data_IF_746014815804
#
_entry.id   IF_746014815804
#
_cell.length_a   1.000
_cell.length_b   1.000
_cell.length_c   1.000
_cell.angle_alpha   90.00
_cell.angle_beta   90.00
_cell.angle_gamma   90.00
#
_symmetry.space_group_name_H-M   'P 1'
#
loop_
_entity.id
_entity.type
_entity.pdbx_description
1 polymer ?
#
# COMPACT_ATOMS: atom_id res chain seq x y z
N UNK A 1 2.64 -14.28 1.52
CA UNK A 1 2.60 -14.35 2.62
C UNK A 1 1.17 -14.22 2.91
N UNK A 2 0.57 -13.99 3.89
CA UNK A 2 -1.00 -13.71 4.57
C UNK A 2 -1.28 -12.94 5.84
N UNK A 3 -2.08 -11.82 5.98
CA UNK A 3 -2.21 -11.57 7.52
C UNK A 3 -4.11 -11.39 7.41
N UNK A 4 -4.02 -10.97 8.77
CA UNK A 4 -5.88 -11.07 8.96
C UNK A 4 -5.83 -9.49 9.17
N UNK A 5 -7.39 -8.87 8.80
CA UNK A 5 -8.20 -8.09 8.51
C UNK A 5 -9.64 -8.21 8.54
N UNK A 6 -9.92 -7.32 9.47
CA UNK A 6 -11.50 -7.93 10.09
C UNK A 6 -12.17 -8.78 10.10
N UNK A 7 -10.90 -10.23 10.29
CA UNK A 7 -11.71 -11.15 10.34
C UNK A 7 -11.08 -12.17 9.44
N UNK A 8 -11.12 -11.07 7.98
CA UNK A 8 -10.34 -11.57 6.50
C UNK A 8 -8.95 -12.40 6.77
N UNK A 9 -8.56 -13.21 5.54
CA UNK A 9 -7.14 -13.04 5.51
C UNK A 9 -7.21 -12.57 4.26
N UNK A 10 -6.01 -11.38 4.32
CA UNK A 10 -4.99 -10.98 3.39
C UNK A 10 -4.30 -11.56 2.68
N UNK A 11 -4.48 -11.83 1.14
CA UNK A 11 -3.08 -12.28 0.53
C UNK A 11 -2.13 -11.08 0.01
N UNK A 12 -0.82 -11.14 0.82
CA UNK A 12 0.01 -10.12 0.26
C UNK A 12 1.50 -10.64 -0.03
N UNK A 13 2.16 -9.30 -0.82
CA UNK A 13 3.92 -10.28 -1.28
C UNK A 13 4.53 -8.57 -0.64
N UNK A 14 5.81 -8.55 0.19
CA UNK A 14 6.36 -8.35 0.97
C UNK A 14 7.93 -8.41 0.02
N UNK A 15 8.47 -6.87 -0.25
CA UNK A 15 9.71 -7.10 -1.05
C UNK A 15 10.58 -6.58 -0.31
N UNK A 16 11.84 -6.85 -0.05
CA UNK A 16 12.94 -6.51 0.98
C UNK A 16 13.99 -5.70 -0.05
N UNK A 17 15.03 -5.34 0.45
CA UNK A 17 16.35 -4.67 -0.14
C UNK A 17 16.84 -5.85 -0.44
N UNK A 18 18.34 -5.80 -1.57
CA UNK A 18 18.98 -6.98 -1.23
C UNK A 18 20.04 -6.88 -0.10
N UNK A 19 19.88 -5.74 0.90
CA UNK A 19 21.02 -5.93 1.86
C UNK A 19 19.81 -6.18 3.63
N UNK A 20 18.87 -6.44 3.27
CA UNK A 20 17.98 -6.63 3.97
C UNK A 20 18.47 -7.96 4.90
N UNK A 21 18.60 -7.50 6.73
CA UNK A 21 19.01 -8.62 7.16
C UNK A 21 17.88 -8.52 8.58
N UNK A 22 16.48 -8.13 8.07
CA UNK A 22 15.27 -7.91 9.63
C UNK A 22 15.99 -7.38 10.39
N UNK A 23 17.04 -6.43 10.58
CA UNK A 23 17.48 -5.84 11.48
C UNK A 23 18.03 -4.28 11.60
N UNK A 24 18.26 -4.20 10.77
CA UNK A 24 18.43 -2.48 10.05
C UNK A 24 17.26 -2.12 10.15
N UNK A 25 16.65 -0.64 10.31
CA UNK A 25 15.53 -0.21 10.86
C UNK A 25 15.49 0.66 8.89
N UNK A 26 15.07 0.14 8.28
CA UNK A 26 14.24 0.29 6.60
C UNK A 26 13.14 1.36 6.57
N UNK A 27 12.89 2.38 5.95
CA UNK A 27 12.14 3.12 5.56
C UNK A 27 10.65 1.82 4.83
N UNK A 28 9.60 1.79 4.91
CA UNK A 28 8.73 0.96 4.58
C UNK A 28 7.28 1.83 3.91
N UNK A 29 7.11 1.20 2.43
CA UNK A 29 6.10 1.73 1.54
C UNK A 29 4.82 0.48 1.40
N UNK A 30 3.97 1.56 1.71
CA UNK A 30 2.54 0.52 1.57
C UNK A 30 2.11 1.03 -0.13
N UNK A 31 1.93 -0.02 -0.59
CA UNK A 31 1.77 -0.63 -2.45
C UNK A 31 0.51 -0.61 -2.42
N UNK A 32 -0.54 0.45 -3.16
CA UNK A 32 -2.67 0.57 -3.35
C UNK A 32 -2.60 -0.01 -4.47
N UNK A 33 -2.77 -1.11 -5.13
CA UNK A 33 -3.17 -1.40 -6.50
C UNK A 33 -4.60 -0.43 -6.76
N UNK A 34 -4.36 -0.33 -8.51
CA UNK A 34 -5.52 0.19 -9.19
C UNK A 34 -7.29 -0.82 -8.67
N UNK A 35 -8.13 0.08 -9.27
CA UNK A 35 -9.36 -0.73 -8.99
C UNK A 35 -9.63 -2.02 -9.83
N UNK A 36 -9.95 -2.98 -9.50
CA UNK A 36 -9.47 -4.49 -10.31
C UNK A 36 -8.28 -4.64 -10.36
N UNK A 37 -7.28 -4.29 -10.14
CA UNK A 37 -6.10 -4.93 -9.92
C UNK A 37 -5.74 -6.12 -8.73
N UNK A 38 -4.63 -6.56 -9.01
CA UNK A 38 -4.05 -7.34 -8.09
C UNK A 38 -2.65 -7.20 -7.51
N UNK A 39 -2.20 -7.63 -6.28
CA UNK A 39 -0.81 -7.66 -5.95
C UNK A 39 0.26 -8.05 -6.92
N UNK A 40 0.18 -8.86 -7.30
CA UNK A 40 0.97 -9.18 -8.78
C UNK A 40 1.43 -8.19 -10.46
N UNK A 41 0.35 -7.29 -10.15
CA UNK A 41 0.10 -6.75 -11.28
C UNK A 41 1.30 -5.31 -11.01
N UNK A 42 0.48 -4.29 -11.36
CA UNK A 42 1.14 -2.82 -11.08
C UNK A 42 1.64 -2.53 -9.90
N UNK A 43 1.16 -2.83 -8.79
CA UNK A 43 1.24 -2.79 -7.64
C UNK A 43 2.78 -3.46 -6.97
N UNK A 44 2.69 -4.78 -7.68
CA UNK A 44 3.80 -5.86 -7.66
C UNK A 44 5.11 -4.93 -7.84
N UNK A 45 5.03 -4.88 -9.35
CA UNK A 45 5.82 -4.28 -9.86
C UNK A 45 7.07 -2.42 -9.27
N UNK A 46 5.87 -1.99 -8.83
CA UNK A 46 6.14 -0.82 -8.12
C UNK A 46 6.84 -1.13 -6.68
N UNK A 47 6.16 -2.13 -6.16
CA UNK A 47 6.83 -2.16 -4.92
C UNK A 47 8.27 -3.17 -4.95
N UNK A 48 8.45 -3.66 -6.05
CA UNK A 48 9.90 -4.35 -6.42
C UNK A 48 10.68 -3.45 -6.22
N UNK A 49 10.48 -2.24 -7.48
CA UNK A 49 11.33 -1.10 -7.75
C UNK A 49 11.44 -0.36 -6.60
N UNK A 50 10.80 -0.02 -5.57
CA UNK A 50 10.94 0.51 -4.38
C UNK A 50 11.97 -0.30 -3.76
N UNK A 51 11.87 -1.73 -3.46
CA UNK A 51 12.83 -2.25 -2.60
C UNK A 51 13.91 -2.54 -3.41
N UNK A 52 13.96 -2.31 -4.37
CA UNK A 52 15.16 -1.88 -5.23
C UNK A 52 16.31 -0.64 -5.10
N UNK A 53 15.71 0.68 -4.61
CA UNK A 53 16.42 1.48 -3.90
C UNK A 53 16.29 1.65 -2.56
N UNK A 54 15.89 0.72 -1.63
CA UNK A 54 16.51 0.55 -0.23
C UNK A 54 15.00 0.71 0.44
N UNK A 55 13.81 0.32 -0.06
CA UNK A 55 12.50 0.82 1.23
C UNK A 55 12.00 -1.45 1.35
N UNK A 56 11.79 -1.42 2.77
CA UNK A 56 10.66 -2.22 2.42
C UNK A 56 9.38 -2.06 1.90
N UNK A 57 8.53 -2.93 0.93
CA UNK A 57 7.53 -2.41 0.97
C UNK A 57 6.45 -3.87 0.80
N UNK A 58 5.11 -3.22 0.48
CA UNK A 58 4.48 -4.64 0.60
C UNK A 58 2.95 -3.80 -0.48
N UNK A 59 2.32 -5.26 -1.00
CA UNK A 59 1.57 -5.00 -1.96
C UNK A 59 0.03 -6.30 -1.82
N UNK A 60 -0.46 -5.87 -1.30
CA UNK A 60 -1.29 -7.08 -0.97
C UNK A 60 -2.92 -6.88 -2.15
N UNK A 61 -3.29 -7.90 -2.17
CA UNK A 61 -4.57 -8.17 -2.85
C UNK A 61 -5.63 -7.41 -1.73
N UNK A 62 -6.98 -7.03 -2.08
CA UNK A 62 -7.73 -5.85 -1.46
C UNK A 62 -8.59 -7.08 -0.79
N UNK A 63 -9.37 -6.98 -0.06
CA UNK A 63 -10.08 -7.66 0.80
C UNK A 63 -11.35 -8.09 -0.72
N UNK A 64 -11.90 -9.32 -0.52
CA UNK A 64 -12.83 -9.68 -1.78
C UNK A 64 -11.72 -10.04 -3.28
N UNK A 65 -10.57 -9.78 -3.19
CA UNK A 65 -10.00 -9.62 -4.65
C UNK A 65 -9.21 -10.53 -4.31
N UNK A 66 -8.48 -11.18 -5.65
CA UNK A 66 -7.33 -11.78 -6.36
C UNK A 66 -7.62 -13.28 -4.90
N UNK A 67 -6.07 -13.16 -4.27
CA UNK A 67 -5.99 -14.71 -3.31
C UNK A 67 -6.42 -14.22 -2.18
N UNK A 68 -6.90 -12.67 -1.86
CA UNK A 68 -7.55 -12.30 -0.21
C UNK A 68 -8.91 -12.90 -0.57
N UNK A 69 -9.42 -13.34 0.80
CA UNK A 69 -10.98 -13.68 1.21
C UNK A 69 -12.21 -12.51 0.92
N UNK A 70 -13.03 -12.90 1.44
CA UNK A 70 -14.36 -12.02 1.47
C UNK A 70 -15.32 -12.46 0.44
N UNK A 71 -16.70 -12.40 0.56
CA UNK A 71 -17.96 -12.54 0.16
C UNK A 71 -18.41 -11.60 -0.03
N UNK A 72 -19.00 -10.89 -0.86
CA UNK A 72 -19.22 -11.94 -2.81
C UNK A 72 -18.31 -11.21 -3.28
N UNK A 73 -17.62 -11.82 -4.24
CA UNK A 73 -16.03 -11.76 -4.67
C UNK A 73 -16.31 -10.36 -5.65
N UNK A 74 -14.96 -10.32 -5.49
CA UNK A 74 -15.09 -8.00 -6.69
C UNK A 74 -15.83 -7.21 -5.85
N UNK A 75 -16.03 -7.61 -4.52
CA UNK A 75 -16.84 -5.99 -3.86
C UNK A 75 -15.74 -4.92 -4.14
N UNK A 76 -16.17 -3.65 -4.18
CA UNK A 76 -15.16 -2.95 -4.53
C UNK A 76 -15.83 -1.21 -3.83
N UNK A 77 -15.67 -1.43 -2.50
CA UNK A 77 -16.31 -0.15 -1.80
C UNK A 77 -14.97 0.81 -1.27
N UNK A 78 -15.14 2.33 -1.17
CA UNK A 78 -14.22 3.02 -0.67
C UNK A 78 -13.66 2.10 0.56
N UNK A 79 -15.04 2.51 1.51
CA UNK A 79 -14.60 1.83 2.64
C UNK A 79 -13.42 0.75 3.40
N UNK A 80 -13.21 -0.30 2.40
CA UNK A 80 -12.61 -1.33 2.28
C UNK A 80 -11.38 -1.63 1.52
N UNK A 81 -11.77 -0.65 1.10
CA UNK A 81 -10.16 0.17 0.05
C UNK A 81 -9.29 0.50 1.28
N UNK A 82 -10.20 1.81 1.85
CA UNK A 82 -9.05 2.46 2.70
C UNK A 82 -8.72 1.08 3.73
N UNK A 83 -9.51 0.79 4.39
CA UNK A 83 -9.14 -0.10 5.63
C UNK A 83 -8.15 -0.96 5.26
N UNK A 84 -8.48 -1.53 3.70
CA UNK A 84 -6.67 -2.39 3.14
C UNK A 84 -5.47 -1.75 3.04
N UNK A 85 -5.58 -0.34 3.09
CA UNK A 85 -4.05 0.55 3.05
C UNK A 85 -3.78 0.58 4.56
N UNK A 86 -5.02 0.84 5.58
CA UNK A 86 -4.58 0.86 6.21
C UNK A 86 -3.86 -0.64 7.35
N UNK A 87 -4.88 -1.73 6.83
CA UNK A 87 -3.94 -3.00 6.98
C UNK A 87 -3.09 -3.55 6.71
N UNK A 88 -2.55 -3.14 5.47
CA UNK A 88 -1.06 -3.19 4.49
C UNK A 88 -0.26 -2.54 5.65
N UNK A 89 -0.63 -0.97 6.27
CA UNK A 89 0.64 0.17 6.93
C UNK A 89 0.86 -0.80 8.12
N UNK A 90 -0.32 -1.39 8.85
CA UNK A 90 -0.49 -1.73 10.52
C UNK A 90 0.49 -3.20 10.28
N UNK A 91 0.33 -4.03 9.15
CA UNK A 91 0.98 -4.91 9.18
C UNK A 91 2.74 -4.88 8.90
N UNK A 92 2.83 -3.70 8.06
CA UNK A 92 4.44 -3.45 7.35
C UNK A 92 4.89 -2.61 8.25
N UNK A 93 4.11 -2.21 9.79
CA UNK A 93 5.01 -1.03 10.75
C UNK A 93 5.98 -2.06 12.06
N UNK A 94 4.89 -3.89 11.94
CA UNK A 94 5.73 -4.38 12.84
C UNK A 94 6.21 -5.57 12.39
N UNK A 95 6.91 -5.09 10.48
CA UNK A 95 7.44 -6.13 10.18
C UNK A 95 9.12 -6.23 10.79
N UNK A 96 9.88 -7.15 10.72
CA UNK A 96 11.15 -7.12 11.23
C UNK A 96 11.86 -6.23 10.08
N UNK A 97 12.79 -5.33 10.95
CA UNK A 97 13.92 -4.63 10.37
C UNK A 97 12.98 -3.50 9.76
N UNK A 98 11.69 -2.90 9.78
CA UNK A 98 10.83 -1.78 10.03
C UNK A 98 11.17 -0.68 10.43
N UNK A 99 11.07 0.34 10.21
CA UNK A 99 11.05 1.64 10.96
C UNK A 99 9.68 2.64 10.53
N UNK A 100 8.54 2.11 11.56
CA UNK A 100 7.40 2.56 12.08
C UNK A 100 6.99 3.65 11.45
N UNK A 101 8.14 4.68 12.11
CA UNK A 101 8.13 6.35 11.64
C UNK A 101 8.25 6.88 10.38
N UNK A 102 9.19 6.01 9.39
CA UNK A 102 9.30 6.33 8.40
C UNK A 102 8.64 5.04 7.34
N UNK A 103 7.26 5.68 7.73
CA UNK A 103 6.38 5.01 6.63
C UNK A 103 5.89 5.63 5.54
N UNK A 104 5.39 5.22 4.34
CA UNK A 104 5.12 6.14 3.40
C UNK A 104 3.79 5.50 2.52
N UNK A 105 3.33 5.59 1.47
CA UNK A 105 2.33 4.71 0.35
C UNK A 105 1.87 5.31 -0.82
N UNK A 106 2.13 4.82 -1.19
CA UNK A 106 2.15 4.69 -3.13
C UNK A 106 0.53 4.01 -3.28
N UNK A 107 -0.15 5.33 -3.79
CA UNK A 107 -1.64 4.46 -4.50
C UNK A 107 -1.40 4.66 -6.12
N UNK A 108 -2.07 3.89 -6.83
CA UNK A 108 -1.89 3.63 -8.07
C UNK A 108 -3.50 3.81 -8.57
N UNK A 109 -3.68 4.97 -9.92
CA UNK A 109 -5.27 4.94 -9.94
C UNK A 109 -6.01 5.35 -8.95
N UNK A 110 -7.23 4.26 -8.88
CA UNK A 110 -8.49 4.60 -7.48
C UNK A 110 -7.05 3.97 -6.22
N UNK A 111 -6.61 3.45 -6.36
CA UNK A 111 -5.39 3.08 -5.21
C UNK A 111 -4.80 4.32 -4.60
N UNK A 112 -5.00 5.37 -5.29
CA UNK A 112 -4.18 6.92 -5.03
C UNK A 112 -5.25 7.83 -4.23
N UNK A 113 -6.47 7.58 -5.06
CA UNK A 113 -7.68 8.62 -4.08
C UNK A 113 -7.71 7.88 -2.35
N UNK A 114 -7.32 6.36 -2.23
CA UNK A 114 -8.13 5.70 -1.29
C UNK A 114 -6.69 5.86 -0.06
N UNK A 115 -5.27 5.76 -0.55
CA UNK A 115 -4.36 6.07 0.67
C UNK A 115 -4.37 8.00 0.73
N UNK A 116 -5.39 8.70 0.42
CA UNK A 116 -5.61 10.29 1.11
C UNK A 116 -6.18 10.19 2.00
N UNK A 117 -7.11 9.06 1.81
CA UNK A 117 -8.41 8.98 2.98
C UNK A 117 -8.02 8.52 4.22
N UNK A 118 -8.06 9.53 5.69
CA UNK A 118 -7.65 9.26 6.97
C UNK A 118 -8.82 8.12 7.15
N UNK A 119 -8.19 7.36 8.08
CA UNK A 119 -8.83 5.89 8.78
C UNK A 119 -10.85 6.70 9.37
N UNK A 120 -11.63 6.31 8.81
CA UNK A 120 -12.68 6.57 9.43
C UNK A 120 -12.64 6.16 11.35
N UNK A 121 -12.89 7.35 12.26
CA UNK A 121 -12.95 6.98 13.70
C UNK A 121 -13.97 5.85 14.18
N UNK A 122 -15.43 5.41 13.41
CA UNK A 122 -16.10 4.54 13.61
C UNK A 122 -15.83 2.82 14.04
N UNK A 123 -14.06 2.50 13.55
CA UNK A 123 -13.84 1.36 13.31
C UNK A 123 -12.46 1.73 14.42
N UNK A 124 -12.48 2.80 15.80
CA UNK A 124 -11.37 2.75 16.09
C UNK A 124 -11.40 1.47 17.50
N UNK A 125 -12.64 0.66 17.35
CA UNK A 125 -12.91 -0.57 18.47
C UNK A 125 -12.05 -1.57 18.87
N UNK A 126 -10.95 -2.20 18.19
CA UNK A 126 -9.64 -2.68 18.40
C UNK A 126 -8.65 -2.21 18.70
N UNK A 127 -8.24 -2.28 20.21
CA UNK A 127 -6.54 -1.95 20.67
C UNK A 127 -5.65 -2.36 20.52
N UNK A 128 -5.27 -1.82 18.95
CA UNK A 128 -3.88 -1.99 18.47
C UNK A 128 -2.87 -1.93 19.67
N UNK A 129 -1.44 -2.31 20.01
CA UNK A 129 -0.85 -2.10 20.47
C UNK A 129 -0.04 -0.82 20.07
N UNK A 130 -0.21 0.13 20.92
CA UNK A 130 0.40 1.30 20.78
C UNK A 130 0.88 1.98 19.75
N UNK A 131 0.69 2.40 18.94
CA UNK A 131 1.59 3.05 17.43
C UNK A 131 0.48 4.38 17.77
N UNK A 132 1.29 5.26 18.57
CA UNK A 132 1.03 6.85 18.23
C UNK A 132 1.28 7.25 17.02
N UNK A 133 0.83 7.09 15.75
CA UNK A 133 1.01 7.77 14.47
C UNK A 133 1.29 9.07 14.78
N UNK A 134 1.70 9.63 15.47
CA UNK A 134 1.77 11.49 15.70
C UNK A 134 3.23 11.67 14.63
N UNK A 135 2.55 11.62 13.36
CA UNK A 135 3.61 12.47 12.37
C UNK A 135 2.79 12.67 11.06
N UNK A 136 2.68 13.97 10.76
CA UNK A 136 2.21 14.33 9.18
C UNK A 136 2.68 13.57 8.08
N UNK A 137 2.45 12.56 7.57
CA UNK A 137 2.43 12.25 6.49
C UNK A 137 2.37 13.64 5.20
N UNK A 138 3.87 13.72 5.24
CA UNK A 138 4.05 14.58 3.35
C UNK A 138 3.92 13.56 2.43
N UNK A 139 2.38 13.79 1.76
CA UNK A 139 2.25 13.45 0.71
C UNK A 139 2.84 13.87 -0.18
N UNK A 140 3.90 13.84 -0.37
CA UNK A 140 4.53 13.73 -1.92
C UNK A 140 3.84 13.53 -2.91
N UNK A 141 2.63 14.11 -3.65
CA UNK A 141 1.82 14.11 -4.86
C UNK A 141 2.74 14.70 -6.05
N UNK A 142 3.75 14.05 -6.51
CA UNK A 142 4.38 14.24 -7.94
C UNK A 142 3.56 13.92 -8.63
N UNK A 143 2.76 15.22 -9.21
CA UNK A 143 2.36 14.63 -10.65
C UNK A 143 3.22 15.24 -11.81
N UNK A 144 3.88 14.62 -12.13
CA UNK A 144 4.43 14.97 -13.39
C UNK A 144 3.49 14.86 -15.03
N UNK A 145 2.97 16.06 -15.09
CA UNK A 145 2.46 16.16 -16.29
C UNK A 145 3.35 16.56 -17.41
N UNK A 146 4.06 15.49 -17.87
CA UNK A 146 4.73 15.35 -19.53
C UNK A 146 3.93 16.13 -20.29
N UNK A 147 4.17 17.43 -21.17
CA UNK A 147 3.24 17.61 -22.16
C UNK A 147 3.51 16.93 -23.69
N UNK A 148 2.69 16.42 -23.99
CA UNK A 148 2.99 15.73 -25.19
C UNK A 148 3.39 16.32 -26.36
N UNK A 149 4.21 16.75 -26.87
CA UNK A 149 4.31 17.60 -27.89
C UNK A 149 4.04 16.88 -29.17
N UNK A 150 2.91 17.52 -29.47
CA UNK A 150 2.69 16.73 -31.46
C UNK A 150 3.16 18.22 -32.35
N UNK A 151 4.03 17.44 -32.69
CA UNK A 151 5.01 17.83 -33.93
C UNK A 151 3.82 17.61 -35.32
N UNK A 152 3.03 18.37 -35.89
CA UNK A 152 2.38 18.20 -37.27
C UNK A 152 3.58 18.17 -38.19
N UNK A 153 3.75 17.20 -39.50
CA UNK A 153 4.62 16.84 -40.55
C UNK A 153 3.54 18.15 -41.35
N UNK A 154 4.43 19.20 -41.72
CA UNK A 154 4.55 19.85 -42.63
C UNK A 154 4.76 19.19 -43.97
N UNK A 155 4.12 19.24 -45.34
CA UNK A 155 4.24 18.60 -46.17
C UNK A 155 5.35 19.28 -47.41
#
# INVERSE_FOLDING_TARGET
MTYKLNGLKIAANVYTPADYDGKKAFPAVVVAHPNGGVKEQVAGLYAQRLAELGYVTIAADAAYQGASEGEPRHTDRPQFRTEDIHGMADFISTYPGVNAERLGALGICGGGGYTLKPRSPTNASRPSPRSRCSTRAKCAASATSTPVSTRSPSA
#
